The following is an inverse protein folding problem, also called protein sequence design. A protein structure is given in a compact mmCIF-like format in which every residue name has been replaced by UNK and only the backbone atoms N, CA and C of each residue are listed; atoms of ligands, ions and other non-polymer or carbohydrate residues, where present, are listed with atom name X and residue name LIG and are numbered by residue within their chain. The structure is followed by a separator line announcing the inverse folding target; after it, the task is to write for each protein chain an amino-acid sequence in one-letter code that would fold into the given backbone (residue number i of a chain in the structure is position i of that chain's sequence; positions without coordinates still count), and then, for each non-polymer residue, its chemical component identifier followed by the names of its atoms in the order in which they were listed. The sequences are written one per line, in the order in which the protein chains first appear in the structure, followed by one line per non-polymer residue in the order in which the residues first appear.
data_IF_534936248053
#
_entry.id   IF_534936248053
#
_cell.length_a   1.000
_cell.length_b   1.000
_cell.length_c   1.000
_cell.angle_alpha   90.00
_cell.angle_beta   90.00
_cell.angle_gamma   90.00
#
_symmetry.space_group_name_H-M   'P 1'
#
loop_
_entity.id
_entity.type
_entity.pdbx_description
1 polymer ?
#
# COMPACT_ATOMS: atom_id res chain seq x y z
N UNK A 1 -41.24 17.60 2.22
CA UNK A 1 -39.86 16.74 2.72
C UNK A 1 -39.45 18.39 2.50
N UNK A 2 -38.37 18.60 3.34
CA UNK A 2 -37.22 19.50 2.91
C UNK A 2 -36.17 18.54 1.74
N UNK A 3 -35.81 19.08 0.55
CA UNK A 3 -34.86 18.40 -0.16
C UNK A 3 -33.39 18.50 0.90
N UNK A 4 -33.07 17.32 0.24
CA UNK A 4 -31.66 16.87 1.52
C UNK A 4 -30.77 16.89 0.45
N UNK A 5 -30.69 16.63 -0.62
CA UNK A 5 -29.83 16.82 -1.75
C UNK A 5 -28.90 17.93 -2.23
N UNK A 6 -27.41 17.78 -1.77
CA UNK A 6 -26.50 18.74 -2.11
C UNK A 6 -26.44 18.75 -3.39
N UNK A 7 -25.68 19.80 -4.22
CA UNK A 7 -25.35 19.71 -5.72
C UNK A 7 -23.48 19.46 -5.37
N UNK A 8 -22.79 18.50 -6.19
CA UNK A 8 -21.87 17.72 -5.94
C UNK A 8 -20.91 19.21 -6.61
N UNK A 9 -20.07 19.41 -6.33
CA UNK A 9 -19.08 20.49 -6.66
C UNK A 9 -17.73 19.78 -8.06
N UNK A 10 -17.68 21.42 -8.52
CA UNK A 10 -16.96 20.47 -10.21
C UNK A 10 -15.92 19.41 -9.55
N UNK A 11 -14.89 19.37 -8.58
CA UNK A 11 -14.38 19.15 -8.01
C UNK A 11 -14.35 17.29 -8.31
N UNK A 12 -15.85 17.26 -6.78
CA UNK A 12 -16.20 15.81 -6.96
C UNK A 12 -16.54 15.00 -8.38
N UNK A 13 -17.19 15.97 -9.14
CA UNK A 13 -17.61 15.48 -10.57
C UNK A 13 -16.02 15.06 -11.31
N UNK A 14 -15.01 15.77 -10.89
CA UNK A 14 -13.94 15.28 -11.60
C UNK A 14 -13.71 13.86 -10.62
N UNK A 15 -13.38 13.48 -9.91
CA UNK A 15 -13.25 12.47 -9.02
C UNK A 15 -14.18 11.38 -9.16
N UNK A 16 -15.47 11.69 -9.58
CA UNK A 16 -16.37 10.58 -9.73
C UNK A 16 -16.23 9.98 -11.24
N UNK A 17 -15.59 11.27 -12.26
CA UNK A 17 -15.72 10.47 -13.45
C UNK A 17 -14.22 9.38 -13.89
N UNK A 18 -13.48 10.20 -12.97
CA UNK A 18 -11.99 9.64 -13.07
C UNK A 18 -12.11 8.08 -12.59
N UNK A 19 -13.23 7.93 -11.56
CA UNK A 19 -13.30 6.23 -10.57
C UNK A 19 -13.97 5.47 -11.62
N UNK A 20 -14.91 6.29 -13.21
CA UNK A 20 -15.27 5.24 -13.89
C UNK A 20 -14.54 4.90 -15.49
N UNK A 21 -13.68 5.97 -15.06
CA UNK A 21 -12.49 6.07 -16.18
C UNK A 21 -13.46 6.69 -17.37
N UNK A 22 -14.34 7.65 -17.16
CA UNK A 22 -14.49 8.29 -17.72
C UNK A 22 -15.62 7.46 -19.28
N UNK A 23 -16.24 6.38 -18.53
CA UNK A 23 -17.57 5.59 -19.03
C UNK A 23 -18.18 5.03 -18.20
N UNK A 24 -19.44 4.88 -18.43
CA UNK A 24 -20.89 4.41 -17.80
C UNK A 24 -20.46 2.86 -17.33
N UNK A 25 -19.97 2.47 -16.24
CA UNK A 25 -20.18 1.05 -15.66
C UNK A 25 -20.86 0.19 -15.61
N UNK A 26 -22.35 0.64 -16.04
CA UNK A 26 -23.33 0.06 -16.57
C UNK A 26 -23.16 -0.69 -17.73
N UNK A 27 -22.88 0.27 -19.13
CA UNK A 27 -22.99 -0.04 -20.34
C UNK A 27 -21.70 0.45 -20.92
N UNK A 28 -20.51 0.78 -20.76
CA UNK A 28 -19.52 1.07 -21.21
C UNK A 28 -20.07 2.58 -21.91
N UNK A 29 -20.48 2.87 -22.27
CA UNK A 29 -20.84 4.36 -23.27
C UNK A 29 -19.83 5.34 -22.99
N UNK A 30 -19.11 6.46 -23.40
CA UNK A 30 -18.45 7.37 -23.28
C UNK A 30 -19.33 8.32 -22.11
N UNK A 31 -18.85 9.19 -21.28
CA UNK A 31 -20.03 9.89 -20.11
C UNK A 31 -19.68 11.32 -20.72
N UNK A 32 -18.79 11.31 -21.93
CA UNK A 32 -18.93 12.38 -22.86
C UNK A 32 -18.93 12.59 -24.28
N UNK A 33 -18.85 13.67 -24.99
CA UNK A 33 -18.59 13.67 -26.23
C UNK A 33 -17.45 14.89 -26.51
N UNK A 34 -17.06 14.95 -28.07
CA UNK A 34 -16.40 15.91 -28.50
C UNK A 34 -17.04 16.86 -29.77
N UNK A 35 -17.25 17.52 -29.76
CA UNK A 35 -17.55 18.24 -30.79
C UNK A 35 -16.70 19.80 -31.41
N UNK A 36 -17.33 20.90 -30.89
CA UNK A 36 -16.26 21.75 -30.86
C UNK A 36 -15.90 22.65 -29.44
N UNK A 37 -16.17 21.55 -28.32
CA UNK A 37 -16.08 21.55 -27.00
C UNK A 37 -16.29 20.05 -26.29
N UNK A 38 -15.84 19.81 -25.68
CA UNK A 38 -16.06 18.93 -24.39
C UNK A 38 -17.35 19.05 -23.96
N UNK A 39 -18.42 18.12 -24.35
CA UNK A 39 -19.66 18.41 -23.48
C UNK A 39 -19.93 16.95 -22.48
N UNK A 40 -20.25 16.78 -21.52
CA UNK A 40 -20.52 15.89 -21.07
C UNK A 40 -21.86 14.84 -20.94
N UNK A 41 -21.82 13.76 -20.46
CA UNK A 41 -23.53 12.97 -20.97
C UNK A 41 -23.54 12.43 -19.39
N UNK A 42 -22.79 12.50 -18.47
CA UNK A 42 -22.97 12.27 -17.36
C UNK A 42 -23.87 12.54 -16.24
N UNK A 43 -24.61 12.03 -15.46
CA UNK A 43 -25.37 12.19 -14.06
C UNK A 43 -24.45 11.64 -13.11
N UNK A 44 -25.01 12.17 -11.98
CA UNK A 44 -24.47 11.48 -10.71
C UNK A 44 -26.10 11.00 -9.83
N UNK A 45 -25.48 9.93 -9.94
CA UNK A 45 -26.72 9.16 -9.01
C UNK A 45 -26.45 8.92 -7.34
N UNK A 46 -27.28 8.97 -6.89
CA UNK A 46 -27.31 8.84 -5.34
C UNK A 46 -27.55 7.46 -5.48
N UNK A 47 -26.83 5.93 -4.73
CA UNK A 47 -27.17 4.70 -4.93
C UNK A 47 -28.23 4.63 -3.73
N UNK A 48 -28.00 4.85 -2.23
CA UNK A 48 -28.84 5.23 -1.35
C UNK A 48 -29.66 6.61 -1.89
N UNK A 49 -30.99 6.39 -2.09
CA UNK A 49 -31.32 7.62 -2.76
C UNK A 49 -31.75 8.77 -1.35
N UNK A 50 -31.27 9.78 -2.10
CA UNK A 50 -31.43 11.24 -0.75
C UNK A 50 -32.53 11.97 0.26
N UNK A 51 -33.22 11.39 -0.98
CA UNK A 51 -34.89 11.54 -0.39
C UNK A 51 -35.99 10.51 -0.93
N UNK A 52 -35.89 9.14 -0.20
CA UNK A 52 -36.98 7.97 -0.46
C UNK A 52 -38.08 8.47 -0.29
N UNK A 53 -38.93 8.29 -1.28
CA UNK A 53 -40.24 7.63 -0.84
C UNK A 53 -40.93 6.45 -0.23
N UNK A 54 -42.15 6.78 0.64
CA UNK A 54 -42.25 6.15 1.74
C UNK A 54 -42.02 4.16 1.34
N UNK A 55 -42.51 4.43 -0.12
CA UNK A 55 -42.29 2.93 -0.70
C UNK A 55 -40.88 2.72 -1.11
N UNK A 56 -39.98 3.63 -0.91
CA UNK A 56 -38.54 2.69 -1.29
C UNK A 56 -37.67 2.93 -0.25
N UNK A 57 -38.12 3.65 1.07
CA UNK A 57 -38.10 3.38 2.57
C UNK A 57 -38.40 2.59 2.49
N UNK A 58 -39.05 1.63 2.84
CA UNK A 58 -39.81 0.12 3.13
C UNK A 58 -39.09 -1.07 2.59
N UNK A 59 -38.93 -0.75 0.81
CA UNK A 59 -37.76 -1.35 0.17
C UNK A 59 -36.26 -1.16 0.36
N UNK A 60 -35.89 -0.56 0.75
CA UNK A 60 -34.40 -0.25 1.19
C UNK A 60 -34.35 -0.18 2.88
N UNK A 61 -35.47 -0.41 3.54
CA UNK A 61 -35.14 -0.44 4.91
C UNK A 61 -34.14 -1.28 5.14
N UNK A 62 -33.31 -2.44 4.98
CA UNK A 62 -32.65 -3.46 5.33
C UNK A 62 -31.69 -3.66 4.46
N UNK A 63 -31.10 -2.58 3.52
CA UNK A 63 -30.48 -2.93 2.80
C UNK A 63 -28.51 -2.11 3.48
N UNK A 64 -27.52 -2.58 2.97
CA UNK A 64 -26.59 -1.97 3.64
C UNK A 64 -26.30 -0.71 3.22
N UNK A 65 -25.63 0.43 4.18
CA UNK A 65 -25.27 1.68 3.17
C UNK A 65 -23.55 2.05 2.86
N UNK A 66 -23.06 2.25 2.05
CA UNK A 66 -22.12 2.94 1.68
C UNK A 66 -21.65 3.93 3.03
N UNK A 67 -21.97 5.01 3.36
CA UNK A 67 -21.98 5.99 4.23
C UNK A 67 -23.03 6.11 5.01
N UNK A 68 -23.10 6.50 5.94
CA UNK A 68 -25.03 7.41 6.86
C UNK A 68 -25.03 8.67 6.25
N UNK A 69 -24.17 9.32 5.98
CA UNK A 69 -24.36 11.08 4.41
C UNK A 69 -24.54 10.31 3.80
N UNK A 70 -26.15 10.41 3.23
CA UNK A 70 -26.99 10.32 2.15
C UNK A 70 -25.81 10.95 0.69
N UNK A 71 -25.10 12.23 1.23
CA UNK A 71 -24.47 13.32 0.17
C UNK A 71 -22.87 12.74 0.29
N UNK A 72 -22.38 11.75 0.77
CA UNK A 72 -20.74 11.15 0.84
C UNK A 72 -20.52 10.72 -0.57
N UNK A 73 -19.67 11.60 -1.20
CA UNK A 73 -19.14 10.65 -2.26
C UNK A 73 -18.91 8.92 -2.36
N UNK A 74 -19.19 8.35 -1.36
CA UNK A 74 -19.48 7.48 -1.25
C UNK A 74 -20.25 6.35 -1.68
N UNK A 75 -21.56 7.21 -1.40
CA UNK A 75 -22.95 6.88 -2.11
C UNK A 75 -23.06 7.07 -2.87
N UNK A 76 -22.37 8.64 -3.94
CA UNK A 76 -22.35 8.95 -5.17
C UNK A 76 -21.82 8.13 -6.43
N UNK A 77 -22.37 8.01 -7.71
CA UNK A 77 -21.77 6.94 -8.54
C UNK A 77 -22.15 8.07 -9.82
N UNK A 78 -21.16 8.14 -10.87
CA UNK A 78 -21.45 8.60 -12.42
C UNK A 78 -22.12 7.35 -13.41
N UNK A 79 -22.93 7.75 -13.81
CA UNK A 79 -23.54 7.11 -15.04
C UNK A 79 -24.21 7.75 -15.90
N UNK A 80 -24.23 6.94 -17.13
CA UNK A 80 -25.06 7.79 -18.10
C UNK A 80 -26.35 7.99 -18.20
N UNK A 81 -27.32 8.69 -18.33
CA UNK A 81 -28.98 8.98 -18.28
C UNK A 81 -29.87 7.77 -18.69
N UNK A 82 -29.56 6.84 -19.38
CA UNK A 82 -30.38 5.73 -19.61
C UNK A 82 -29.89 4.92 -18.82
N UNK A 83 -28.81 4.26 -17.88
CA UNK A 83 -28.45 3.85 -17.19
C UNK A 83 -28.83 4.47 -15.64
N UNK A 84 -29.04 5.66 -15.33
CA UNK A 84 -29.75 6.41 -13.98
C UNK A 84 -31.35 6.17 -13.90
N UNK A 85 -32.01 6.49 -15.78
CA UNK A 85 -33.31 6.89 -15.23
C UNK A 85 -33.74 4.98 -15.02
N UNK A 86 -32.99 4.13 -15.49
CA UNK A 86 -33.32 2.69 -15.11
C UNK A 86 -33.40 2.02 -14.29
N UNK A 87 -32.44 2.68 -13.18
CA UNK A 87 -31.58 2.55 -11.69
C UNK A 87 -33.09 3.12 -10.82
N UNK A 88 -33.71 4.42 -10.84
CA UNK A 88 -34.63 5.26 -10.46
C UNK A 88 -35.96 4.72 -10.75
N UNK A 89 -36.29 4.01 -11.68
CA UNK A 89 -37.42 3.99 -12.19
C UNK A 89 -38.23 2.54 -12.66
N UNK A 90 -38.64 1.94 -12.29
CA UNK A 90 -38.99 1.78 -10.72
C UNK A 90 -37.54 0.75 -9.91
N UNK A 91 -37.45 1.69 -9.05
CA UNK A 91 -36.35 1.36 -8.26
C UNK A 91 -36.35 -0.15 -7.43
N UNK A 92 -35.71 -1.59 -7.66
CA UNK A 92 -35.71 -1.89 -7.19
C UNK A 92 -34.57 -2.61 -6.09
N UNK A 93 -34.87 -3.85 -4.99
CA UNK A 93 -33.39 -4.09 -4.07
C UNK A 93 -32.42 -4.79 -5.14
N UNK A 94 -32.77 -5.45 -6.46
CA UNK A 94 -31.59 -6.36 -6.90
C UNK A 94 -30.70 -5.20 -7.62
N UNK A 95 -31.76 -3.90 -7.74
CA UNK A 95 -30.54 -2.76 -8.67
C UNK A 95 -29.68 -2.26 -7.55
N UNK A 96 -30.52 -2.00 -6.50
CA UNK A 96 -29.69 -1.43 -5.53
C UNK A 96 -28.26 -2.06 -4.65
N UNK A 97 -28.49 -3.14 -4.68
CA UNK A 97 -27.39 -3.76 -4.14
C UNK A 97 -26.24 -4.52 -5.95
N UNK A 98 -26.98 -3.93 -6.98
CA UNK A 98 -25.92 -4.22 -8.51
C UNK A 98 -25.16 -3.10 -8.32
N UNK A 99 -25.70 -1.63 -7.33
CA UNK A 99 -25.18 -0.46 -7.73
C UNK A 99 -24.18 0.04 -6.39
N UNK A 100 -24.31 -1.01 -5.22
CA UNK A 100 -24.12 -0.79 -3.93
C UNK A 100 -22.37 -1.56 -4.18
N UNK A 101 -22.66 -2.79 -4.61
CA UNK A 101 -21.27 -3.46 -4.86
C UNK A 101 -20.38 -2.99 -6.01
N UNK A 102 -21.37 -2.50 -7.35
CA UNK A 102 -20.19 -1.76 -8.22
C UNK A 102 -19.42 -0.58 -7.17
N UNK A 103 -19.92 -0.02 -6.96
CA UNK A 103 -19.49 1.04 -6.32
C UNK A 103 -18.39 1.08 -5.00
N UNK A 104 -18.62 -0.54 -4.43
CA UNK A 104 -17.69 -0.92 -3.19
C UNK A 104 -16.39 -1.20 -4.22
N UNK A 105 -16.82 -1.30 -5.49
CA UNK A 105 -15.40 -2.38 -6.04
C UNK A 105 -14.83 -0.86 -6.66
N UNK A 106 -15.10 0.21 -7.03
CA UNK A 106 -14.67 0.99 -7.65
C UNK A 106 -13.95 2.21 -6.42
N UNK A 107 -14.26 1.27 -5.33
CA UNK A 107 -13.63 2.32 -3.73
C UNK A 107 -12.36 1.37 -3.61
N UNK A 108 -12.72 0.41 -3.71
CA UNK A 108 -11.41 -0.77 -3.24
C UNK A 108 -10.43 -0.73 -4.52
N UNK A 109 -10.90 -0.62 -6.03
CA UNK A 109 -9.72 0.08 -6.86
C UNK A 109 -9.01 1.12 -6.38
N UNK A 110 -9.95 2.40 -6.12
CA UNK A 110 -8.99 3.79 -6.05
C UNK A 110 -7.82 3.80 -4.53
N UNK A 111 -8.76 2.42 -3.38
CA UNK A 111 -7.84 2.59 -2.28
C UNK A 111 -6.49 1.59 -2.62
N UNK A 112 -6.58 0.47 -4.15
CA UNK A 112 -5.50 0.00 -4.43
C UNK A 112 -4.89 0.54 -5.17
N UNK A 113 -5.02 1.56 -6.00
CA UNK A 113 -4.28 2.15 -6.84
C UNK A 113 -3.52 3.33 -5.83
N UNK A 114 -3.85 3.81 -4.73
CA UNK A 114 -3.39 4.97 -3.74
C UNK A 114 -2.35 3.89 -3.13
N UNK A 115 -2.29 2.77 -2.77
CA UNK A 115 -1.74 1.72 -1.94
C UNK A 115 -0.50 1.39 -2.73
N UNK A 116 -0.75 1.57 -4.37
CA UNK A 116 0.66 1.09 -5.42
C UNK A 116 1.77 1.96 -5.54
N UNK A 117 0.90 3.33 -4.84
CA UNK A 117 2.02 5.03 -5.05
C UNK A 117 2.57 5.09 -3.70
N UNK A 118 2.09 4.86 -2.55
CA UNK A 118 2.28 5.00 -1.09
C UNK A 118 2.93 3.63 -0.64
N UNK A 119 3.39 2.64 -1.60
CA UNK A 119 4.59 1.51 -1.29
C UNK A 119 5.83 1.95 -0.92
N UNK A 120 6.61 3.16 -0.04
CA UNK A 120 7.37 3.54 0.40
C UNK A 120 7.80 2.55 1.52
N UNK A 121 8.45 1.77 1.55
CA UNK A 121 9.42 0.87 2.17
C UNK A 121 10.48 1.84 3.02
N UNK A 122 10.73 2.82 2.47
CA UNK A 122 11.55 3.48 2.91
C UNK A 122 11.57 4.18 4.27
N UNK A 123 10.53 4.98 4.38
CA UNK A 123 10.34 5.18 5.90
C UNK A 123 10.03 4.54 6.90
N UNK A 124 10.10 3.26 6.84
CA UNK A 124 9.30 2.26 7.46
C UNK A 124 11.18 1.54 7.93
N UNK A 125 11.83 1.90 6.78
CA UNK A 125 13.34 1.35 7.05
C UNK A 125 13.85 2.43 8.15
N UNK A 126 13.86 3.36 7.65
CA UNK A 126 14.09 4.96 8.65
C UNK A 126 14.21 4.54 9.96
N UNK A 127 12.77 3.88 10.48
CA UNK A 127 12.16 4.43 11.65
C UNK A 127 12.91 2.99 12.46
N UNK A 128 13.30 1.90 11.87
CA UNK A 128 14.57 1.20 12.65
C UNK A 128 15.82 1.49 12.26
N UNK A 129 16.26 2.38 11.74
CA UNK A 129 17.31 3.15 11.83
C UNK A 129 17.01 4.22 12.77
N UNK A 130 16.44 4.66 13.21
CA UNK A 130 16.19 6.04 14.27
C UNK A 130 16.04 5.17 15.63
N UNK A 131 15.49 4.01 15.52
CA UNK A 131 15.80 2.66 16.91
C UNK A 131 17.32 2.43 17.19
N UNK A 132 17.91 2.30 16.15
CA UNK A 132 19.63 2.03 16.21
C UNK A 132 20.54 2.84 16.24
N UNK A 133 20.32 3.96 16.26
CA UNK A 133 20.41 5.40 16.20
C UNK A 133 20.52 5.83 17.77
N UNK A 134 19.93 5.31 18.27
CA UNK A 134 18.88 6.09 20.07
C UNK A 134 19.95 4.62 20.74
N UNK A 135 20.77 3.65 20.32
CA UNK A 135 21.22 3.28 21.48
C UNK A 135 22.39 3.99 22.08
N UNK A 136 22.83 3.77 23.45
CA UNK A 136 23.48 4.35 23.62
C UNK A 136 24.75 3.72 24.39
N UNK A 137 24.33 2.22 24.79
CA UNK A 137 25.18 1.64 25.58
C UNK A 137 25.42 -0.03 25.20
N UNK A 138 26.14 -0.90 25.42
CA UNK A 138 25.75 -2.52 25.17
C UNK A 138 25.30 -3.16 25.70
N UNK A 139 24.71 -2.54 27.24
CA UNK A 139 23.88 -3.00 27.80
C UNK A 139 22.19 -2.80 27.33
N UNK A 140 21.86 -2.21 26.62
CA UNK A 140 20.80 -1.91 25.84
C UNK A 140 20.43 -2.89 24.66
N UNK A 141 21.50 -4.00 24.46
CA UNK A 141 21.34 -4.83 23.39
C UNK A 141 21.02 -6.37 24.28
N UNK A 142 20.43 -6.99 23.54
CA UNK A 142 20.34 -8.72 23.73
C UNK A 142 20.71 -8.96 23.32
N UNK A 143 22.24 -9.90 23.29
CA UNK A 143 22.49 -10.90 22.47
C UNK A 143 22.14 -12.29 21.84
N UNK A 144 21.95 -12.64 20.34
CA UNK A 144 22.17 -13.83 20.44
C UNK A 144 22.73 -15.05 20.52
N UNK A 145 22.44 -16.22 20.61
CA UNK A 145 23.21 -16.99 20.70
C UNK A 145 24.25 -17.55 19.36
N UNK A 146 25.38 -18.06 19.42
CA UNK A 146 26.41 -18.46 18.55
C UNK A 146 25.65 -19.43 17.52
N UNK A 147 25.44 -20.30 17.89
CA UNK A 147 24.75 -21.85 17.70
C UNK A 147 23.15 -21.37 16.73
N UNK A 148 22.25 -20.39 16.79
CA UNK A 148 21.27 -19.64 16.23
C UNK A 148 22.15 -19.31 14.79
N UNK A 149 22.81 -18.84 14.39
CA UNK A 149 23.21 -18.37 13.37
C UNK A 149 23.66 -19.17 12.13
N UNK A 150 22.80 -18.62 10.76
CA UNK A 150 23.54 -19.78 10.06
C UNK A 150 24.22 -18.99 8.86
N UNK A 151 25.12 -17.79 9.49
CA UNK A 151 25.70 -17.47 8.65
C UNK A 151 27.05 -17.59 8.11
N UNK A 152 27.47 -18.86 8.23
CA UNK A 152 28.54 -19.81 8.01
C UNK A 152 28.13 -21.07 7.03
N UNK A 153 26.74 -20.96 7.09
CA UNK A 153 26.55 -21.49 5.65
C UNK A 153 26.31 -20.54 4.15
N UNK A 154 25.91 -19.14 4.58
CA UNK A 154 25.49 -18.32 3.71
C UNK A 154 26.71 -17.27 3.21
N UNK A 155 27.85 -17.37 4.19
CA UNK A 155 28.84 -16.27 3.93
C UNK A 155 30.00 -16.98 3.52
N UNK A 156 30.31 -16.83 2.25
CA UNK A 156 31.29 -17.54 1.34
C UNK A 156 33.28 -17.56 2.31
N UNK A 157 33.92 -18.67 2.82
CA UNK A 157 34.91 -18.93 2.92
C UNK A 157 36.14 -18.35 2.49
N UNK A 158 35.87 -18.16 1.28
CA UNK A 158 36.56 -17.04 0.47
C UNK A 158 36.91 -15.78 0.67
N UNK A 159 35.75 -15.50 1.50
CA UNK A 159 35.80 -13.91 2.06
C UNK A 159 36.80 -13.34 2.93
N UNK A 160 36.86 -11.94 3.31
CA UNK A 160 37.98 -11.91 4.24
C UNK A 160 37.58 -12.00 5.41
N UNK A 161 38.34 -12.37 6.66
CA UNK A 161 38.04 -13.10 7.92
C UNK A 161 37.35 -11.58 8.62
N UNK A 162 37.85 -10.38 8.23
CA UNK A 162 37.34 -9.32 8.68
C UNK A 162 35.96 -8.94 8.52
N UNK A 163 35.78 -9.18 7.15
CA UNK A 163 34.13 -8.98 6.77
C UNK A 163 33.82 -10.20 7.80
N UNK A 164 33.98 -11.29 7.43
CA UNK A 164 32.71 -12.18 8.08
C UNK A 164 32.76 -12.05 9.48
N UNK A 165 33.65 -11.70 10.27
CA UNK A 165 33.44 -11.40 11.58
C UNK A 165 32.47 -10.20 11.96
N UNK A 166 32.67 -8.89 11.04
CA UNK A 166 32.02 -7.86 11.13
C UNK A 166 30.54 -8.37 10.91
N UNK A 167 30.01 -9.04 10.02
CA UNK A 167 28.50 -9.54 9.55
C UNK A 167 28.09 -10.32 10.78
N UNK A 168 29.15 -11.13 11.46
CA UNK A 168 28.55 -12.26 12.29
C UNK A 168 28.14 -11.15 13.86
N UNK A 169 29.37 -10.11 14.00
CA UNK A 169 29.30 -9.24 14.98
C UNK A 169 27.93 -8.43 15.30
N UNK A 170 27.45 -8.09 14.21
CA UNK A 170 26.55 -7.22 13.73
C UNK A 170 25.40 -8.16 13.89
N UNK A 171 25.16 -9.15 13.07
CA UNK A 171 24.16 -9.88 13.37
C UNK A 171 23.97 -10.22 15.13
N UNK A 172 24.94 -10.89 15.61
CA UNK A 172 25.04 -11.44 17.33
C UNK A 172 24.39 -10.17 17.52
N UNK A 173 24.47 -8.74 17.37
CA UNK A 173 24.45 -7.85 18.91
C UNK A 173 23.04 -7.29 18.74
N UNK A 174 22.97 -7.10 17.14
CA UNK A 174 21.60 -5.87 17.05
C UNK A 174 20.55 -6.78 16.14
N UNK A 175 20.81 -8.45 15.83
CA UNK A 175 19.40 -8.80 15.44
C UNK A 175 18.11 -8.90 16.02
N UNK A 176 18.21 -9.19 17.64
CA UNK A 176 16.47 -9.44 18.32
C UNK A 176 16.28 -8.11 18.59
N UNK A 177 16.62 -6.86 18.44
CA UNK A 177 16.24 -5.51 18.82
C UNK A 177 15.74 -4.79 16.78
N UNK A 178 16.61 -5.38 16.17
CA UNK A 178 16.06 -5.03 14.69
C UNK A 178 14.88 -5.77 14.74
N UNK A 179 14.89 -7.36 14.60
CA UNK A 179 13.87 -8.17 14.35
C UNK A 179 12.81 -7.55 15.43
N UNK A 180 12.59 -7.26 16.37
CA UNK A 180 11.54 -6.32 17.35
C UNK A 180 11.00 -5.19 16.80
N UNK A 181 11.94 -4.62 16.22
CA UNK A 181 11.35 -3.22 15.22
C UNK A 181 10.52 -3.36 13.59
N UNK A 182 10.71 -4.52 13.59
CA UNK A 182 9.93 -4.75 12.37
C UNK A 182 8.80 -5.76 12.50
N UNK A 183 8.63 -6.37 13.69
CA UNK A 183 7.64 -7.26 14.63
C UNK A 183 6.67 -5.99 14.95
N UNK A 184 7.19 -4.40 15.28
CA UNK A 184 6.33 -3.62 15.53
C UNK A 184 5.72 -3.08 14.45
N UNK A 185 6.36 -2.82 13.34
CA UNK A 185 5.98 -2.44 12.15
C UNK A 185 4.84 -3.46 11.41
N UNK A 186 4.87 -4.43 11.57
CA UNK A 186 4.05 -5.74 11.30
C UNK A 186 2.61 -5.52 11.73
N UNK A 187 3.29 -5.13 13.14
CA UNK A 187 1.55 -5.40 14.09
C UNK A 187 1.05 -3.85 14.48
N UNK A 188 1.31 -2.74 12.95
CA UNK A 188 0.93 -1.80 12.79
C UNK A 188 -0.02 -1.53 11.64
N UNK A 189 1.11 -2.47 10.50
CA UNK A 189 0.84 -2.28 8.91
C UNK A 189 1.26 -3.63 8.13
N UNK A 190 0.30 -4.54 8.78
CA UNK A 190 0.69 -6.29 8.14
C UNK A 190 1.20 -6.10 7.15
N UNK A 191 2.24 -7.20 7.12
CA UNK A 191 3.42 -7.38 5.74
C UNK A 191 4.25 -6.35 5.60
N UNK A 192 4.46 -5.54 6.34
CA UNK A 192 5.63 -4.35 6.02
C UNK A 192 6.85 -5.26 5.92
N UNK A 193 7.62 -6.06 7.31
CA UNK A 193 8.84 -6.77 6.62
C UNK A 193 8.70 -7.27 5.76
N UNK A 194 7.72 -8.50 5.23
CA UNK A 194 8.13 -9.25 3.86
C UNK A 194 8.39 -8.22 2.45
N UNK A 195 7.48 -7.05 2.51
CA UNK A 195 7.64 -6.21 1.21
C UNK A 195 8.63 -5.75 1.79
N UNK A 196 9.81 -5.00 2.46
CA UNK A 196 10.92 -4.87 2.73
C UNK A 196 11.77 -6.38 2.16
N UNK A 197 12.29 -7.27 2.49
CA UNK A 197 12.77 -7.96 2.28
C UNK A 197 12.90 -8.53 1.32
N UNK A 198 11.72 -8.47 0.51
CA UNK A 198 11.13 -8.92 -0.72
C UNK A 198 12.26 -7.76 -1.87
N UNK A 199 12.21 -6.60 -1.32
CA UNK A 199 12.87 -5.50 -1.78
C UNK A 199 14.69 -5.45 -2.00
N UNK A 200 14.63 -5.74 -0.49
CA UNK A 200 16.14 -6.19 -0.28
C UNK A 200 16.75 -7.19 -1.40
N UNK A 201 16.19 -8.27 -1.43
CA UNK A 201 16.40 -9.65 -1.91
C UNK A 201 16.24 -9.03 -3.89
N UNK A 202 15.26 -8.81 -3.70
CA UNK A 202 15.14 -7.86 -5.52
C UNK A 202 16.49 -7.20 -5.69
N UNK A 203 17.16 -6.39 -5.11
CA UNK A 203 18.35 -5.95 -5.45
C UNK A 203 19.25 -6.48 -5.12
N UNK A 204 19.43 -7.66 -4.12
CA UNK A 204 20.53 -8.55 -4.02
C UNK A 204 21.15 -9.55 -4.98
N UNK A 205 19.76 -9.83 -5.92
CA UNK A 205 19.47 -10.59 -7.00
C UNK A 205 19.72 -9.78 -8.32
N UNK A 206 19.81 -9.15 -8.42
CA UNK A 206 20.19 -8.00 -9.21
C UNK A 206 21.99 -7.46 -9.52
N UNK A 207 22.53 -7.42 -8.12
CA UNK A 207 23.65 -6.87 -8.04
C UNK A 207 24.35 -7.82 -8.17
N UNK A 208 24.25 -9.32 -7.97
CA UNK A 208 24.86 -10.67 -7.46
C UNK A 208 25.31 -11.17 -9.18
N UNK A 209 24.21 -10.84 -10.36
CA UNK A 209 24.60 -10.96 -11.69
C UNK A 209 25.62 -10.50 -12.16
N UNK A 210 25.63 -8.77 -11.23
CA UNK A 210 26.53 -7.93 -12.40
C UNK A 210 28.44 -8.15 -11.48
N UNK A 211 28.55 -8.74 -10.45
CA UNK A 211 29.47 -9.05 -9.58
C UNK A 211 29.30 -9.59 -8.79
N UNK A 212 30.01 -11.59 -8.57
CA UNK A 212 29.91 -12.29 -8.16
C UNK A 212 30.55 -12.48 -6.06
N UNK A 213 31.31 -11.31 -5.99
CA UNK A 213 32.17 -10.95 -5.41
C UNK A 213 30.86 -10.81 -3.92
N UNK A 214 30.59 -11.00 -2.91
CA UNK A 214 29.79 -11.00 -1.96
C UNK A 214 30.08 -10.03 -0.91
N UNK A 215 31.27 -10.04 -0.93
CA UNK A 215 32.25 -8.21 -0.27
C UNK A 215 31.67 -7.09 -0.86
N UNK A 216 31.64 -7.14 -2.41
CA UNK A 216 31.44 -5.72 -3.07
C UNK A 216 29.54 -5.92 -3.52
N UNK A 217 29.08 -6.49 -3.54
CA UNK A 217 27.57 -6.88 -3.33
C UNK A 217 27.22 -6.49 -1.89
N UNK A 218 27.71 -6.79 -1.19
CA UNK A 218 27.01 -6.28 0.39
C UNK A 218 27.26 -4.47 0.68
N UNK A 219 28.60 -4.31 -0.05
CA UNK A 219 29.13 -2.47 -0.10
C UNK A 219 27.70 -2.54 -1.12
N UNK A 220 27.57 -2.52 -2.26
CA UNK A 220 26.82 -2.00 -3.09
C UNK A 220 24.99 -2.13 -2.96
N UNK A 221 24.70 -3.03 -1.73
CA UNK A 221 23.18 -2.96 -0.92
C UNK A 221 23.43 -2.03 0.30
N UNK A 222 24.55 -1.67 0.75
CA UNK A 222 24.17 -0.84 1.72
C UNK A 222 24.62 0.69 1.27
N UNK A 223 25.28 0.88 0.07
CA UNK A 223 24.98 2.12 -0.67
C UNK A 223 23.86 2.58 -1.21
N UNK A 224 23.01 1.13 -1.92
CA UNK A 224 21.59 1.15 -2.37
C UNK A 224 20.44 2.14 -0.48
N UNK A 225 20.91 1.25 -0.07
CA UNK A 225 19.69 1.10 0.87
C UNK A 225 20.20 3.05 1.45
N UNK A 226 21.63 3.02 2.08
CA UNK A 226 21.83 5.02 2.44
C UNK A 226 21.08 5.75 1.22
N UNK A 227 21.09 5.11 0.10
CA UNK A 227 20.50 6.51 -0.81
C UNK A 227 18.99 6.08 -0.82
N UNK A 228 18.62 5.25 -0.34
CA UNK A 228 17.32 5.10 -0.21
C UNK A 228 16.73 6.08 1.05
N UNK A 229 17.44 5.56 1.41
CA UNK A 229 16.91 6.33 3.31
C UNK A 229 17.13 7.67 3.57
N UNK A 230 18.13 8.55 2.39
CA UNK A 230 18.14 10.11 2.42
C UNK A 230 19.69 9.96 3.13
N UNK A 231 20.64 9.26 3.42
CA UNK A 231 21.98 8.81 4.23
C UNK A 231 22.14 9.37 5.44
N UNK A 232 20.96 8.91 5.97
CA UNK A 232 21.10 9.03 7.24
C UNK A 232 22.40 8.35 8.43
N UNK A 233 22.39 7.03 8.00
CA UNK A 233 23.90 6.54 8.33
C UNK A 233 23.87 5.40 7.86
N UNK A 234 25.01 5.17 7.21
CA UNK A 234 25.69 4.27 6.54
C UNK A 234 26.15 3.14 7.53
N UNK A 235 26.04 3.27 8.58
CA UNK A 235 26.19 2.21 9.92
C UNK A 235 25.55 1.24 9.97
N UNK A 236 24.04 2.04 10.22
CA UNK A 236 22.95 1.43 10.43
C UNK A 236 22.71 1.04 9.37
N UNK A 237 22.68 0.93 8.22
CA UNK A 237 22.21 0.58 6.53
C UNK A 237 23.02 -0.76 6.84
N UNK A 238 24.76 -1.04 7.37
CA UNK A 238 25.47 -2.37 7.32
C UNK A 238 24.79 -2.66 8.12
N UNK A 239 24.25 -2.41 9.40
CA UNK A 239 23.54 -3.83 10.18
C UNK A 239 21.88 -3.87 9.44
N UNK A 240 21.39 -2.97 9.36
CA UNK A 240 20.00 -3.68 8.50
C UNK A 240 20.63 -4.64 7.56
N UNK A 241 21.86 -4.75 6.54
CA UNK A 241 21.90 -5.43 5.63
C UNK A 241 22.50 -7.01 6.33
N UNK A 242 23.17 -6.90 7.04
CA UNK A 242 23.44 -7.94 8.08
C UNK A 242 22.44 -8.48 8.41
N UNK A 243 21.33 -7.93 9.02
CA UNK A 243 20.15 -8.74 9.47
C UNK A 243 19.33 -9.32 8.29
N UNK A 244 19.22 -8.77 6.72
CA UNK A 244 18.85 -9.05 6.05
C UNK A 244 19.54 -10.49 5.31
N UNK A 245 20.97 -10.45 5.76
CA UNK A 245 21.41 -11.62 5.40
C UNK A 245 21.15 -12.90 6.22
N UNK A 246 21.17 -12.66 7.38
CA UNK A 246 20.92 -13.95 8.11
C UNK A 246 19.20 -14.28 8.03
N UNK A 247 18.41 -13.10 8.15
CA UNK A 247 16.98 -13.57 8.06
C UNK A 247 16.51 -13.90 6.41
N UNK A 248 16.91 -13.79 5.30
CA UNK A 248 16.37 -13.52 4.02
C UNK A 248 17.54 -14.54 3.17
N UNK A 249 16.25 -15.23 2.28
CA UNK A 249 17.61 -15.52 0.93
C UNK A 249 18.49 -15.44 0.28
N UNK A 250 19.44 -13.99 0.86
CA UNK A 250 20.12 -13.36 0.85
C UNK A 250 21.64 -13.91 1.01
N UNK A 251 22.35 -13.63 -0.14
CA UNK A 251 23.76 -14.86 -0.03
C UNK A 251 23.03 -16.52 -0.12
N UNK A 252 22.49 -16.90 -0.32
CA UNK A 252 21.85 -18.48 -0.45
C UNK A 252 21.75 -19.06 -1.84
#
# INVERSE_FOLDING_TARGET
MVDNRVNPTSNMKLLLYNQVDGRCPFCGKNLHYVKNQIQTLLEIAHIYPANPKSHEAELLKDVPRLSEDVNSMENLIVACRDCHKKFDHPRTAEDYYRWYDLKKELMLNDEAKSAFFDNNVEEDIIKVMDSLLKIECESDLVQLSLSALKLDEKINKENSFIFRKKIRDQVVDYYPMVREQFNELDAISPYQFEKIATQVKGCYLTLIKINENQEAVFRMLVAWLDEKTGKISSLACEIIISFFIQNCEVFS
#
